data_IF_127728573137
#
_entry.id   IF_127728573137
#
_cell.length_a   1.000
_cell.length_b   1.000
_cell.length_c   1.000
_cell.angle_alpha   90.00
_cell.angle_beta   90.00
_cell.angle_gamma   90.00
#
_symmetry.space_group_name_H-M   'P 1'
#
loop_
_entity.id
_entity.type
_entity.pdbx_description
1 polymer ?
#
# COMPACT_ATOMS: atom_id res chain seq x y z
N UNK A 1 5.34 -9.31 -13.27
CA UNK A 1 4.56 -9.33 -12.38
C UNK A 1 4.51 -8.46 -11.29
N UNK A 2 5.64 -9.28 -10.31
CA UNK A 2 6.02 -8.45 -8.97
C UNK A 2 6.25 -6.78 -9.18
N UNK A 3 7.46 -6.41 -10.12
CA UNK A 3 7.43 -5.23 -10.26
C UNK A 3 6.53 -4.46 -10.50
N UNK A 4 5.43 -4.90 -11.65
CA UNK A 4 5.01 -3.95 -12.17
C UNK A 4 3.24 -3.59 -11.06
N UNK A 5 3.35 -4.40 -9.78
CA UNK A 5 2.76 -4.41 -8.54
C UNK A 5 3.57 -3.32 -7.60
N UNK A 6 4.36 -3.43 -7.56
CA UNK A 6 5.15 -2.65 -6.80
C UNK A 6 4.98 -1.07 -7.82
N UNK A 7 5.69 -0.96 -9.03
CA UNK A 7 5.55 0.47 -9.15
C UNK A 7 4.09 1.19 -9.57
N UNK A 8 2.97 0.49 -9.35
CA UNK A 8 1.96 0.49 -9.52
C UNK A 8 1.34 1.38 -8.06
N UNK A 9 1.85 1.36 -6.62
CA UNK A 9 1.69 0.43 -5.47
C UNK A 9 1.97 2.05 -5.24
N UNK A 10 3.79 2.76 -5.50
CA UNK A 10 4.69 3.66 -5.67
C UNK A 10 3.83 4.40 -6.24
N UNK A 11 3.38 4.61 -7.46
CA UNK A 11 2.45 5.47 -8.01
C UNK A 11 1.47 6.27 -7.54
N UNK A 12 0.70 5.35 -6.58
CA UNK A 12 -0.36 5.60 -6.04
C UNK A 12 -0.38 5.99 -5.11
N UNK A 13 1.03 5.97 -4.27
CA UNK A 13 1.55 6.92 -3.10
C UNK A 13 2.24 8.07 -3.22
N UNK A 14 2.08 8.15 -4.89
CA UNK A 14 2.81 9.70 -5.01
C UNK A 14 2.11 10.90 -4.72
N UNK A 15 0.38 10.28 -4.93
CA UNK A 15 -0.70 11.61 -4.15
C UNK A 15 -0.61 11.81 -2.52
N UNK A 16 0.05 11.33 -2.13
CA UNK A 16 0.29 11.35 -0.18
C UNK A 16 1.67 11.09 0.19
N UNK A 17 1.31 12.21 1.58
CA UNK A 17 2.91 12.14 2.60
C UNK A 17 2.91 11.22 2.99
N UNK A 18 3.69 10.65 2.43
CA UNK A 18 4.69 9.31 2.93
C UNK A 18 5.81 9.25 3.18
N UNK A 19 6.48 8.92 4.54
CA UNK A 19 8.41 9.02 4.83
C UNK A 19 8.49 8.07 4.44
N UNK A 20 7.84 6.43 4.39
CA UNK A 20 8.56 5.74 4.35
C UNK A 20 7.31 4.30 4.10
N UNK A 21 8.12 3.23 3.17
CA UNK A 21 6.67 2.46 2.74
C UNK A 21 7.93 0.91 2.37
N UNK A 22 6.91 -0.13 2.87
CA UNK A 22 7.41 -1.20 2.40
C UNK A 22 6.22 -2.21 2.36
N UNK A 23 6.16 -3.03 1.20
CA UNK A 23 6.28 -3.97 0.37
C UNK A 23 5.98 -5.01 0.49
N UNK A 24 5.57 -6.02 0.88
CA UNK A 24 5.46 -7.36 0.74
C UNK A 24 4.71 -8.08 -0.11
N UNK A 25 5.22 -9.16 -0.59
CA UNK A 25 4.50 -9.59 -1.48
C UNK A 25 4.25 -11.87 -1.31
N UNK A 26 3.62 -12.21 -1.67
CA UNK A 26 3.38 -13.48 -0.64
C UNK A 26 2.56 -13.77 -2.05
N UNK A 27 2.87 -15.17 -3.33
CA UNK A 27 2.18 -15.58 -3.90
C UNK A 27 1.60 -16.86 -3.42
N UNK A 28 0.26 -17.06 -3.36
CA UNK A 28 -1.05 -18.28 -2.83
C UNK A 28 -1.56 -18.70 -3.95
N UNK A 29 -0.71 -19.42 -4.70
CA UNK A 29 -1.32 -20.16 -5.87
C UNK A 29 -1.62 -19.03 -7.13
N UNK A 30 -2.79 -18.71 -7.18
CA UNK A 30 -3.20 -18.02 -8.35
C UNK A 30 -3.80 -16.51 -7.13
N UNK A 31 -3.82 -16.50 -6.38
CA UNK A 31 -3.37 -14.89 -5.93
C UNK A 31 -2.47 -14.66 -5.58
N UNK A 32 -2.07 -13.02 -5.28
CA UNK A 32 -0.89 -12.69 -5.18
C UNK A 32 -1.68 -11.35 -3.69
N UNK A 33 -0.95 -12.26 -2.21
CA UNK A 33 -1.12 -11.47 -1.37
C UNK A 33 -0.06 -9.98 -1.27
N UNK A 34 -0.76 -9.10 -1.02
CA UNK A 34 0.49 -7.82 -0.67
C UNK A 34 0.36 -7.13 -0.09
N UNK A 35 1.23 -7.06 1.51
CA UNK A 35 0.73 -6.35 2.52
C UNK A 35 1.83 -5.24 2.95
N UNK A 36 1.22 -3.97 2.52
CA UNK A 36 2.17 -2.87 2.49
C UNK A 36 2.19 -2.11 3.71
N UNK A 37 3.04 -1.81 4.70
CA UNK A 37 3.30 -1.25 5.66
C UNK A 37 3.52 0.68 5.04
N UNK A 38 2.60 1.46 5.89
CA UNK A 38 2.44 2.85 5.41
C UNK A 38 3.24 3.70 6.87
N UNK A 39 4.34 4.71 6.41
CA UNK A 39 4.46 5.31 7.54
C UNK A 39 4.36 6.94 6.73
N UNK A 40 3.22 7.46 7.31
CA UNK A 40 3.23 8.65 6.89
C UNK A 40 3.75 9.86 7.26
N UNK A 41 4.27 10.66 6.85
CA UNK A 41 5.08 11.72 7.09
C UNK A 41 4.13 12.55 8.51
N UNK A 42 5.73 12.95 9.22
CA UNK A 42 5.05 13.80 10.06
C UNK A 42 4.46 14.85 9.60
N UNK A 43 4.41 15.85 8.93
CA UNK A 43 3.32 16.81 8.09
C UNK A 43 2.12 16.64 7.66
N UNK A 44 1.70 14.51 7.28
CA UNK A 44 0.68 14.19 6.98
C UNK A 44 -0.39 14.96 7.96
N UNK A 45 -1.64 15.89 7.24
CA UNK A 45 -2.80 16.35 8.18
C UNK A 45 -3.68 14.86 8.05
N UNK A 46 -3.29 14.01 8.82
CA UNK A 46 -4.60 12.97 8.55
C UNK A 46 -5.69 12.74 9.77
N UNK A 47 -6.84 13.58 9.06
CA UNK A 47 -7.42 14.04 10.10
C UNK A 47 -8.61 12.89 10.55
N UNK A 48 -8.25 11.51 10.20
CA UNK A 48 -9.43 10.28 10.73
C UNK A 48 -8.71 9.20 9.94
N UNK A 49 -9.41 8.23 10.27
CA UNK A 49 -9.73 6.80 9.25
C UNK A 49 -10.57 7.10 7.71
N UNK A 50 -10.92 8.64 7.79
CA UNK A 50 -11.80 8.24 5.65
C UNK A 50 -10.30 8.59 5.49
N UNK A 51 -9.38 9.46 5.53
CA UNK A 51 -8.30 9.78 4.94
C UNK A 51 -7.34 8.68 4.25
N UNK A 52 -7.09 7.72 5.54
CA UNK A 52 -6.20 6.47 5.42
C UNK A 52 -7.34 5.21 4.44
N UNK A 53 -8.69 5.44 4.27
CA UNK A 53 -9.47 4.41 3.28
C UNK A 53 -9.18 5.08 2.55
N UNK A 54 -9.14 6.70 1.95
CA UNK A 54 -8.97 7.28 0.77
C UNK A 54 -7.56 6.47 -0.07
N UNK A 55 -6.67 6.65 0.66
CA UNK A 55 -5.08 5.71 0.20
C UNK A 55 -5.58 4.04 -0.02
N UNK A 56 -6.30 3.55 1.03
CA UNK A 56 -6.25 2.20 0.80
C UNK A 56 -7.21 1.95 -0.88
N UNK A 57 -8.52 2.39 -1.04
CA UNK A 57 -9.17 2.75 -2.42
C UNK A 57 -8.20 3.11 -3.48
N UNK A 58 -7.75 4.01 -3.35
CA UNK A 58 -6.85 4.68 -4.21
C UNK A 58 -5.69 3.49 -4.86
N UNK A 59 -5.04 2.24 -3.94
CA UNK A 59 -4.32 2.01 -4.08
C UNK A 59 -4.92 0.19 -4.77
N UNK A 60 -5.96 0.10 -4.46
CA UNK A 60 -6.87 -1.26 -5.10
C UNK A 60 -7.42 -0.84 -6.51
N UNK A 61 -7.58 0.23 -6.23
CA UNK A 61 -8.11 0.90 -7.68
C UNK A 61 -6.69 0.92 -8.98
N UNK A 62 -5.57 0.97 -8.44
CA UNK A 62 -4.33 1.23 -9.08
C UNK A 62 -4.25 -0.67 -9.41
N UNK A 63 -4.52 -1.46 -8.72
CA UNK A 63 -3.97 -2.84 -8.51
C UNK A 63 -5.10 -3.89 -9.13
N UNK A 64 -6.78 -2.93 -9.18
CA UNK A 64 -7.64 -3.76 -10.08
C UNK A 64 -7.20 -4.10 -11.65
N UNK A 65 -6.72 -2.99 -11.89
CA UNK A 65 -6.16 -3.43 -13.54
C UNK A 65 -4.84 -4.83 -13.57
N UNK A 66 -4.81 -5.30 -12.64
CA UNK A 66 -3.46 -6.24 -12.98
C UNK A 66 -4.71 -7.73 -12.51
N UNK A 67 -3.89 -8.45 -13.91
CA UNK A 67 -4.80 -9.57 -14.65
C UNK A 67 -4.56 -11.01 -13.26
N UNK A 68 -4.37 -10.70 -12.35
CA UNK A 68 -4.55 -11.59 -11.12
C UNK A 68 -5.19 -11.34 -9.79
N UNK A 69 -5.84 -12.16 -9.09
CA UNK A 69 -6.47 -11.92 -7.82
C UNK A 69 -5.62 -10.87 -7.00
N UNK A 70 -5.37 -9.67 -6.63
CA UNK A 70 -4.77 -9.32 -5.79
C UNK A 70 -5.05 -8.84 -4.57
N UNK A 71 -4.86 -9.49 -2.89
CA UNK A 71 -5.52 -9.50 -1.97
C UNK A 71 -4.37 -7.98 -1.32
N UNK A 72 -4.78 -7.11 -1.10
CA UNK A 72 -3.89 -6.00 -0.37
C UNK A 72 -4.53 -5.47 0.70
N UNK A 73 -3.47 -5.67 1.96
CA UNK A 73 -3.95 -4.87 3.39
C UNK A 73 -3.01 -4.22 3.42
N UNK A 74 -2.98 -3.11 4.31
CA UNK A 74 -2.19 -1.57 4.42
C UNK A 74 -2.50 -1.42 5.48
N UNK A 75 -1.45 -1.53 6.24
CA UNK A 75 -1.11 -1.43 7.78
C UNK A 75 -0.51 -0.05 7.97
N UNK A 76 -0.69 1.29 8.43
CA UNK A 76 -0.46 2.35 8.74
C UNK A 76 0.48 2.23 10.29
N UNK A 77 1.75 2.56 10.14
CA UNK A 77 3.19 2.11 10.96
C UNK A 77 3.16 3.57 11.38
N UNK A 78 3.75 3.47 13.06
CA UNK A 78 4.20 4.99 13.16
C UNK A 78 6.14 4.66 13.58
N UNK A 79 6.30 3.20 13.78
CA UNK A 79 7.27 2.90 13.38
C UNK A 79 8.11 1.68 12.65
N UNK A 80 8.63 2.13 11.73
CA UNK A 80 8.86 1.19 10.63
C UNK A 80 9.60 -0.41 11.17
N UNK A 81 10.54 -0.12 12.22
CA UNK A 81 10.91 -0.64 12.85
C UNK A 81 10.08 -1.90 13.04
N UNK A 82 8.59 -2.24 13.53
CA UNK A 82 8.04 -2.75 13.21
C UNK A 82 7.33 -3.35 12.47
N UNK A 83 7.87 -3.10 10.83
CA UNK A 83 7.34 -3.98 9.96
C UNK A 83 8.49 -5.07 9.41
N UNK A 84 8.22 -6.01 10.68
CA UNK A 84 9.48 -6.88 10.45
C UNK A 84 8.84 -8.18 9.27
#
# INVERSE_FOLDING_TARGET
VQESVIGRIEAALEGFPVADHRIRMVKLGKVLGVTLHLQPADDALLKGVAELDQIRHNIEAALASVELEVGIDVIFVDDMTLAR
#
